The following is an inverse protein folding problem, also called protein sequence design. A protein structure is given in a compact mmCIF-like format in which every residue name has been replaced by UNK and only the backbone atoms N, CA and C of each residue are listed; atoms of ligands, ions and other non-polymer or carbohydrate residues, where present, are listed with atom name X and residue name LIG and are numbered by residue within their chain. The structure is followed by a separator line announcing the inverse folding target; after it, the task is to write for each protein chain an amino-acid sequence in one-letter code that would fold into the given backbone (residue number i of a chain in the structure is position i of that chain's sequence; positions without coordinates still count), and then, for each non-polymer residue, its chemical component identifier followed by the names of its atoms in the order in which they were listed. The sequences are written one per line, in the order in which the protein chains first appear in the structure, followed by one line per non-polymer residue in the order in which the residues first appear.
data_IF_963319239553
#
_entry.id   IF_963319239553
#
_cell.length_a   1.000
_cell.length_b   1.000
_cell.length_c   1.000
_cell.angle_alpha   90.00
_cell.angle_beta   90.00
_cell.angle_gamma   90.00
#
_symmetry.space_group_name_H-M   'P 1'
#
loop_
_entity.id
_entity.type
_entity.pdbx_description
1 polymer ?
#
# COMPACT_ATOMS: atom_id res chain seq x y z
N UNK A 1 -13.81 12.02 -19.21
CA UNK A 1 -12.98 11.84 -18.08
C UNK A 1 -11.83 12.52 -17.67
N UNK A 2 -10.92 13.08 -18.84
CA UNK A 2 -10.19 13.52 -18.26
C UNK A 2 -9.78 15.26 -17.97
N UNK A 3 -11.50 15.79 -18.14
CA UNK A 3 -11.71 17.07 -17.84
C UNK A 3 -11.78 17.42 -15.94
N UNK A 4 -12.36 16.20 -15.63
CA UNK A 4 -12.89 16.26 -13.75
C UNK A 4 -12.46 15.15 -13.14
N UNK A 5 -11.66 14.71 -14.07
CA UNK A 5 -10.90 13.62 -12.50
C UNK A 5 -9.27 14.39 -12.46
N UNK A 6 -9.48 13.98 -11.08
CA UNK A 6 -8.21 14.97 -10.21
C UNK A 6 -7.60 13.90 -9.76
N UNK A 7 -8.01 12.51 -9.22
CA UNK A 7 -7.32 11.89 -9.07
C UNK A 7 -7.28 10.57 -9.16
N UNK A 8 -5.83 9.93 -9.50
CA UNK A 8 -6.13 8.40 -10.02
C UNK A 8 -5.04 7.72 -9.12
N UNK A 9 -5.70 6.33 -8.43
CA UNK A 9 -5.03 5.10 -8.00
C UNK A 9 -5.03 4.29 -9.13
N UNK A 10 -3.05 3.61 -9.20
CA UNK A 10 -3.33 2.52 -9.64
C UNK A 10 -2.93 1.27 -9.62
N UNK A 11 -3.99 1.36 -8.65
CA UNK A 11 -3.97 -0.15 -8.09
C UNK A 11 -5.45 -0.94 -6.77
N UNK A 12 -5.10 -1.78 -7.32
CA UNK A 12 -6.87 -2.39 -6.64
C UNK A 12 -6.28 -4.09 -6.22
N UNK A 13 -6.05 -4.81 -7.21
CA UNK A 13 -5.67 -6.23 -6.48
C UNK A 13 -4.47 -5.94 -7.50
N UNK A 14 -3.05 -7.01 -7.28
CA UNK A 14 -2.23 -7.15 -8.03
C UNK A 14 -0.98 -6.18 -7.82
N UNK A 15 0.06 -6.66 -8.14
CA UNK A 15 1.08 -5.24 -8.51
C UNK A 15 1.56 -4.72 -9.93
N UNK A 16 0.92 -3.39 -10.02
CA UNK A 16 1.17 -2.21 -11.11
C UNK A 16 2.27 -2.53 -12.01
N UNK A 17 3.36 -2.60 -11.50
CA UNK A 17 5.04 -3.16 -11.94
C UNK A 17 4.79 -4.28 -12.78
N UNK A 18 4.06 -5.21 -13.04
CA UNK A 18 3.96 -6.09 -14.03
C UNK A 18 3.20 -5.96 -15.29
N UNK A 19 2.71 -4.86 -15.05
CA UNK A 19 1.59 -4.50 -15.97
C UNK A 19 3.21 -3.17 -17.34
N UNK A 20 3.43 -3.74 -18.71
CA UNK A 20 4.77 -2.71 -19.26
C UNK A 20 4.16 -1.21 -19.54
N UNK A 21 2.35 -0.95 -19.78
CA UNK A 21 2.22 0.43 -19.85
C UNK A 21 1.96 1.11 -18.72
N UNK A 22 2.25 0.30 -17.17
CA UNK A 22 1.77 1.23 -16.38
C UNK A 22 2.56 2.95 -15.89
N UNK A 23 3.99 2.70 -16.41
CA UNK A 23 5.05 3.84 -16.50
C UNK A 23 4.15 5.24 -17.33
N UNK A 24 3.93 4.74 -18.84
CA UNK A 24 3.29 5.23 -19.47
C UNK A 24 1.97 6.23 -19.28
N UNK A 25 1.08 5.03 -18.72
CA UNK A 25 -0.25 5.92 -18.07
C UNK A 25 -0.34 6.57 -17.10
N UNK A 26 0.84 6.35 -16.14
CA UNK A 26 1.24 7.36 -15.22
C UNK A 26 1.36 8.85 -15.74
N UNK A 27 2.81 8.86 -16.92
CA UNK A 27 3.07 10.29 -17.47
C UNK A 27 2.24 10.43 -18.33
N UNK A 28 1.32 9.41 -18.58
CA UNK A 28 -0.10 10.60 -19.27
C UNK A 28 -0.91 10.96 -18.40
N UNK A 29 -1.40 10.65 -17.02
CA UNK A 29 -2.40 11.32 -16.88
C UNK A 29 -1.05 12.67 -15.54
N UNK A 30 -0.66 11.98 -15.67
CA UNK A 30 0.63 13.58 -14.84
C UNK A 30 0.35 14.93 -16.20
N UNK A 31 0.86 14.57 -17.45
CA UNK A 31 0.42 15.72 -18.43
C UNK A 31 -0.90 16.44 -18.42
N UNK A 32 -1.90 15.20 -17.69
CA UNK A 32 -3.18 16.29 -17.50
C UNK A 32 -3.62 16.74 -16.38
N UNK A 33 -2.49 16.81 -15.25
CA UNK A 33 -2.17 17.59 -14.30
C UNK A 33 -3.12 16.49 -13.45
N UNK A 34 -3.47 15.43 -13.19
CA UNK A 34 -4.16 14.22 -12.60
C UNK A 34 -2.80 13.84 -11.31
N UNK A 35 -2.91 14.38 -10.43
CA UNK A 35 -2.64 13.27 -8.81
C UNK A 35 -2.36 11.92 -9.01
N UNK A 36 -1.14 11.40 -9.55
CA UNK A 36 -1.65 9.65 -9.28
C UNK A 36 -0.69 8.97 -8.11
N UNK A 37 -1.52 8.10 -7.90
CA UNK A 37 -1.04 7.43 -6.45
C UNK A 37 -0.72 5.60 -7.20
N UNK A 38 0.29 4.97 -6.61
CA UNK A 38 0.22 3.82 -6.37
C UNK A 38 0.84 3.13 -5.21
N UNK A 39 0.18 1.30 -5.66
CA UNK A 39 1.68 0.91 -4.22
C UNK A 39 1.79 -0.46 -4.50
N UNK A 40 2.80 -1.09 -4.60
CA UNK A 40 4.29 -1.97 -4.86
C UNK A 40 4.66 -2.57 -3.80
N UNK A 41 4.91 -4.35 -3.96
CA UNK A 41 5.12 -4.84 -2.92
C UNK A 41 6.86 -4.73 -3.55
N UNK A 42 7.41 -4.09 -4.69
CA UNK A 42 8.75 -3.37 -4.62
C UNK A 42 9.71 -4.33 -5.11
N UNK A 43 9.01 -5.67 -5.61
CA UNK A 43 10.09 -6.55 -6.37
C UNK A 43 10.68 -5.81 -7.66
N UNK A 44 10.26 -5.07 -7.91
CA UNK A 44 10.63 -5.09 -9.53
C UNK A 44 10.82 -3.66 -9.53
N UNK A 45 11.01 -2.95 -8.49
CA UNK A 45 12.34 -1.66 -8.44
C UNK A 45 13.36 -1.64 -8.21
N UNK A 46 13.79 -2.79 -8.96
CA UNK A 46 15.90 -1.89 -9.79
C UNK A 46 15.86 -1.01 -10.31
N UNK A 47 17.37 -0.85 -10.29
CA UNK A 47 17.78 0.83 -10.67
C UNK A 47 17.19 1.12 -11.88
N UNK A 48 16.77 0.67 -12.74
CA UNK A 48 16.29 1.08 -14.40
C UNK A 48 14.87 1.46 -13.94
N UNK A 49 14.16 0.61 -13.21
CA UNK A 49 12.60 0.81 -13.44
C UNK A 49 12.69 2.09 -11.73
N UNK A 50 13.32 2.31 -10.90
CA UNK A 50 13.24 3.29 -9.81
C UNK A 50 13.04 4.23 -10.77
N UNK A 51 14.17 4.71 -11.72
CA UNK A 51 14.42 5.70 -12.51
C UNK A 51 13.30 6.14 -13.41
N UNK A 52 12.85 5.05 -13.64
CA UNK A 52 11.59 5.00 -14.63
C UNK A 52 10.53 5.66 -13.91
N UNK A 53 10.31 5.42 -12.67
CA UNK A 53 9.23 6.11 -12.04
C UNK A 53 9.20 7.34 -11.48
N UNK A 54 10.55 7.63 -11.56
CA UNK A 54 11.05 9.18 -11.08
C UNK A 54 10.94 10.13 -12.20
N UNK A 55 11.15 9.80 -13.08
CA UNK A 55 11.06 9.86 -14.46
C UNK A 55 9.18 10.14 -14.81
N UNK A 56 8.57 8.95 -14.87
CA UNK A 56 6.76 9.08 -14.89
C UNK A 56 6.56 10.56 -14.61
N UNK A 57 6.88 11.03 -13.20
CA UNK A 57 5.83 12.07 -12.59
C UNK A 57 4.98 11.61 -11.96
N UNK A 58 5.15 10.15 -11.12
CA UNK A 58 4.02 9.61 -10.33
C UNK A 58 3.98 10.51 -9.07
N UNK A 59 2.90 10.57 -8.24
CA UNK A 59 3.49 11.76 -7.31
C UNK A 59 2.84 10.85 -6.22
N UNK A 60 3.26 10.01 -5.67
CA UNK A 60 2.96 8.99 -4.65
C UNK A 60 3.37 7.68 -4.85
N UNK A 61 4.00 7.16 -3.86
CA UNK A 61 4.10 5.75 -3.83
C UNK A 61 4.22 4.99 -2.78
N UNK A 62 3.17 3.93 -2.63
CA UNK A 62 3.36 3.17 -1.62
C UNK A 62 3.91 1.82 -1.48
N UNK A 63 4.87 1.92 -0.59
CA UNK A 63 5.72 0.52 -0.79
C UNK A 63 5.19 -0.46 0.79
N UNK A 64 4.71 -1.50 0.16
CA UNK A 64 4.48 -2.56 1.42
C UNK A 64 5.59 -3.02 1.89
N UNK A 65 5.30 -3.03 3.34
CA UNK A 65 6.50 -3.23 4.09
C UNK A 65 5.88 -4.28 5.25
N UNK A 66 5.85 -5.17 5.53
CA UNK A 66 5.27 -5.79 6.97
C UNK A 66 5.99 -6.50 7.51
N UNK A 67 7.38 -5.75 7.69
CA UNK A 67 8.38 -6.96 8.39
C UNK A 67 9.51 -5.71 8.52
N UNK A 68 10.37 -6.03 9.45
CA UNK A 68 12.04 -5.84 9.20
C UNK A 68 12.66 -7.03 9.28
N UNK A 69 12.72 -8.02 9.31
CA UNK A 69 13.25 -9.09 9.26
C UNK A 69 12.58 -10.04 8.39
N UNK A 70 12.83 -10.86 7.65
CA UNK A 70 12.71 -12.08 6.32
C UNK A 70 11.77 -12.97 7.21
N UNK A 71 12.31 -13.40 8.54
CA UNK A 71 11.03 -14.44 8.61
C UNK A 71 10.06 -13.98 9.70
N UNK A 72 9.79 -12.94 9.56
CA UNK A 72 8.49 -11.58 9.95
C UNK A 72 7.66 -11.76 9.36
N UNK A 73 8.84 -10.91 8.03
CA UNK A 73 7.83 -10.10 6.73
C UNK A 73 7.19 -11.24 6.44
N UNK A 74 7.62 -12.48 5.93
CA UNK A 74 7.09 -13.48 5.39
C UNK A 74 5.92 -14.61 5.66
N UNK A 75 5.86 -14.24 7.24
CA UNK A 75 4.38 -14.98 7.80
C UNK A 75 3.74 -13.90 7.18
N UNK A 76 3.57 -12.84 6.65
CA UNK A 76 1.99 -12.18 6.11
C UNK A 76 2.82 -12.06 4.52
N UNK A 77 3.86 -12.07 3.94
CA UNK A 77 3.82 -11.63 2.85
C UNK A 77 4.63 -12.93 2.51
N UNK A 78 3.93 -13.97 2.23
CA UNK A 78 4.33 -15.48 1.70
C UNK A 78 5.01 -15.53 0.66
N UNK A 79 6.32 -16.21 0.44
CA UNK A 79 7.31 -16.09 -1.24
C UNK A 79 7.85 -14.65 -1.18
N UNK A 80 7.73 -13.83 -0.51
CA UNK A 80 8.27 -12.42 -0.37
C UNK A 80 9.79 -12.42 0.12
N UNK A 81 10.66 -11.19 -0.65
CA UNK A 81 12.01 -11.25 -0.13
C UNK A 81 11.98 -9.75 0.53
N UNK A 82 12.53 -9.55 1.40
CA UNK A 82 12.87 -8.39 2.47
C UNK A 82 13.59 -7.55 1.78
N UNK A 83 14.72 -8.23 1.29
CA UNK A 83 16.27 -7.58 0.64
C UNK A 83 15.80 -6.80 -0.85
N UNK A 84 15.06 -7.51 -1.50
CA UNK A 84 14.43 -6.75 -2.60
C UNK A 84 13.69 -5.68 -2.32
N UNK A 85 12.63 -5.84 -1.30
CA UNK A 85 12.12 -4.69 -0.80
C UNK A 85 12.93 -3.42 -0.52
N UNK A 86 13.46 -3.81 0.14
CA UNK A 86 14.92 -2.57 0.68
C UNK A 86 15.36 -1.85 -0.41
N UNK A 87 15.69 -3.28 -1.17
CA UNK A 87 17.01 -2.48 -2.09
C UNK A 87 15.84 -1.59 -3.53
N UNK A 88 14.88 -1.67 -3.54
CA UNK A 88 13.38 -1.69 -4.51
C UNK A 88 13.39 -0.06 -3.43
N UNK A 89 13.59 -0.04 -2.59
CA UNK A 89 13.16 1.24 -1.59
C UNK A 89 14.46 2.56 -1.61
N UNK A 90 15.46 1.48 -1.31
CA UNK A 90 16.74 2.79 -1.35
C UNK A 90 17.20 3.24 -3.33
N UNK A 91 16.67 1.95 -4.19
CA UNK A 91 16.82 2.68 -5.69
C UNK A 91 16.29 3.53 -5.84
N UNK A 92 14.62 3.63 -5.42
CA UNK A 92 13.67 4.95 -5.56
C UNK A 92 14.65 5.82 -5.00
N UNK A 93 14.86 5.81 -3.53
CA UNK A 93 14.89 7.33 -2.92
C UNK A 93 16.57 7.94 -3.48
N UNK A 94 16.83 6.98 -3.77
CA UNK A 94 18.81 6.91 -5.29
C UNK A 94 18.50 8.30 -6.19
N UNK A 95 17.24 7.40 -6.77
CA UNK A 95 17.17 8.23 -8.16
C UNK A 95 15.96 9.97 -7.87
N UNK A 96 15.14 9.86 -6.85
CA UNK A 96 14.61 11.16 -6.27
C UNK A 96 15.80 12.13 -5.91
N UNK A 97 16.63 11.69 -5.30
CA UNK A 97 18.08 12.54 -4.82
C UNK A 97 18.46 12.78 -5.98
N UNK A 98 19.06 12.03 -6.54
CA UNK A 98 19.98 12.38 -7.90
C UNK A 98 19.05 13.08 -9.08
N UNK A 99 18.06 13.04 -9.53
CA UNK A 99 17.07 13.65 -10.14
C UNK A 99 16.58 15.02 -9.41
N UNK A 100 16.78 15.46 -8.54
CA UNK A 100 16.54 16.66 -7.55
C UNK A 100 14.74 16.75 -7.35
N UNK A 101 14.11 15.48 -7.80
CA UNK A 101 12.46 15.34 -7.88
C UNK A 101 11.98 15.29 -6.28
N UNK A 102 11.04 15.90 -6.43
CA UNK A 102 10.19 16.01 -5.27
C UNK A 102 9.40 15.00 -4.96
N UNK A 103 9.32 14.45 -6.23
CA UNK A 103 8.07 13.00 -6.57
C UNK A 103 8.87 11.85 -6.82
N UNK A 104 8.02 11.46 -6.67
CA UNK A 104 7.39 10.90 -5.58
C UNK A 104 7.62 10.86 -4.02
N UNK A 105 5.96 11.22 -3.39
CA UNK A 105 5.72 10.69 -1.89
C UNK A 105 6.06 9.61 -1.56
N UNK A 106 7.04 9.52 -0.72
CA UNK A 106 7.08 7.22 -0.54
C UNK A 106 7.16 7.23 0.47
N UNK A 107 6.33 6.70 0.96
CA UNK A 107 5.47 6.04 2.16
C UNK A 107 5.44 4.77 2.01
N UNK A 108 6.29 3.98 3.33
CA UNK A 108 6.73 2.98 3.93
C UNK A 108 5.14 2.20 4.71
N UNK A 109 4.32 1.61 3.73
CA UNK A 109 3.08 1.06 5.00
C UNK A 109 3.08 -0.31 5.36
N UNK A 110 2.87 -0.30 6.35
CA UNK A 110 3.36 -1.26 7.75
C UNK A 110 1.85 -1.84 8.12
N UNK A 111 1.18 -2.69 7.68
CA UNK A 111 -0.06 -3.60 8.12
C UNK A 111 -0.24 -4.16 9.61
N UNK A 112 0.02 -3.77 10.70
CA UNK A 112 0.13 -3.92 11.63
C UNK A 112 -0.53 -5.34 11.90
N UNK A 113 0.11 -6.86 12.28
CA UNK A 113 -0.38 -7.97 12.59
C UNK A 113 0.21 -8.15 14.10
N UNK A 114 -0.34 -9.35 14.45
CA UNK A 114 0.24 -9.92 15.63
C UNK A 114 1.49 -10.49 15.44
N UNK A 115 2.23 -11.00 14.31
CA UNK A 115 3.41 -11.51 14.23
C UNK A 115 4.46 -10.26 13.92
N UNK A 116 4.32 -9.40 13.49
CA UNK A 116 4.98 -8.26 13.34
C UNK A 116 4.53 -7.06 14.10
N UNK A 117 3.75 -6.84 15.60
CA UNK A 117 3.52 -5.60 15.77
C UNK A 117 4.75 -5.07 16.96
N UNK A 118 5.57 -6.38 17.12
CA UNK A 118 6.84 -6.02 18.37
C UNK A 118 7.69 -5.04 17.35
N UNK A 119 8.05 -4.60 15.92
CA UNK A 119 8.78 -4.34 14.93
C UNK A 119 8.38 -2.98 14.46
N UNK A 120 6.90 -2.33 14.84
CA UNK A 120 6.64 -1.12 14.90
C UNK A 120 7.75 0.59 15.27
N UNK A 121 8.83 0.12 16.14
CA UNK A 121 9.81 1.21 16.90
C UNK A 121 10.70 0.91 15.35
N UNK A 122 11.29 -0.73 15.12
CA UNK A 122 11.90 -0.54 14.33
C UNK A 122 12.14 -0.54 12.42
N UNK A 123 10.82 -0.49 12.18
CA UNK A 123 10.35 0.12 10.75
C UNK A 123 10.33 1.58 10.73
N UNK A 124 10.31 2.37 11.87
CA UNK A 124 10.76 3.53 11.55
C UNK A 124 11.98 3.89 11.46
N UNK A 125 12.38 3.51 12.21
CA UNK A 125 14.24 3.50 12.21
C UNK A 125 14.33 3.45 10.75
N UNK A 126 14.12 2.23 10.23
CA UNK A 126 14.33 1.64 8.91
C UNK A 126 13.90 3.06 8.03
N UNK A 127 12.94 2.87 8.20
CA UNK A 127 12.13 4.22 7.07
C UNK A 127 13.24 5.37 6.56
N UNK A 128 13.49 5.89 8.34
CA UNK A 128 14.38 7.17 8.52
C UNK A 128 15.92 6.63 7.78
N UNK A 129 16.53 5.53 7.83
CA UNK A 129 17.66 5.17 7.64
C UNK A 129 17.87 4.97 6.00
N UNK A 130 16.78 4.50 5.22
CA UNK A 130 16.23 4.38 4.02
C UNK A 130 15.94 6.44 3.47
N UNK A 131 15.35 6.78 3.49
CA UNK A 131 15.13 8.03 3.71
C UNK A 131 13.58 8.13 3.07
N UNK A 132 12.81 7.06 3.18
CA UNK A 132 11.36 7.36 3.00
C UNK A 132 10.38 8.76 3.66
N UNK A 133 9.89 9.18 3.05
CA UNK A 133 8.96 10.36 2.92
C UNK A 133 8.17 10.32 4.77
N UNK A 134 7.31 9.09 4.55
CA UNK A 134 6.58 8.35 5.83
C UNK A 134 6.79 7.00 6.05
N UNK A 135 6.30 6.63 6.83
CA UNK A 135 6.29 5.58 7.37
C UNK A 135 4.41 5.71 8.25
N UNK A 136 3.70 5.23 7.10
CA UNK A 136 2.08 4.81 7.66
C UNK A 136 1.57 3.13 8.03
N UNK A 137 1.28 3.47 9.16
CA UNK A 137 0.46 2.26 9.90
C UNK A 137 -0.68 2.00 9.72
N UNK A 138 -0.90 0.69 9.11
CA UNK A 138 -2.66 0.44 8.73
C UNK A 138 -3.22 -0.83 9.70
N UNK A 139 -4.20 -0.69 9.96
CA UNK A 139 -5.00 -2.19 10.40
C UNK A 139 -5.34 -2.91 9.92
N UNK A 140 -5.34 -4.40 10.37
CA UNK A 140 -5.28 -5.59 9.08
C UNK A 140 -7.21 -5.77 8.96
N UNK A 141 -7.86 -5.81 8.03
CA UNK A 141 -8.98 -6.36 7.79
C UNK A 141 -8.94 -7.68 7.80
N UNK A 142 -9.93 -8.71 8.73
CA UNK A 142 -10.20 -9.96 8.38
C UNK A 142 -10.82 -10.22 8.85
N UNK A 143 -11.16 -11.60 7.56
CA UNK A 143 -12.50 -11.52 7.16
C UNK A 143 -13.30 -12.55 8.42
N UNK A 144 -12.93 -13.41 8.42
CA UNK A 144 -13.04 -15.07 9.30
C UNK A 144 -12.60 -14.59 10.90
N UNK A 145 -12.83 -13.20 11.64
CA UNK A 145 -12.48 -12.59 12.82
C UNK A 145 -12.89 -13.10 14.26
N UNK A 146 -14.24 -13.70 14.08
CA UNK A 146 -15.43 -13.88 14.95
C UNK A 146 -14.45 -14.86 16.07
N UNK A 147 -14.04 -15.79 15.49
CA UNK A 147 -12.74 -16.74 15.99
C UNK A 147 -11.85 -16.42 16.89
N UNK A 148 -11.44 -15.38 16.57
CA UNK A 148 -10.16 -15.32 16.57
C UNK A 148 -9.42 -15.28 15.42
N UNK A 149 -7.68 -14.74 15.31
CA UNK A 149 -7.00 -14.73 14.30
C UNK A 149 -5.42 -14.71 14.74
N UNK A 150 -4.86 -15.27 14.50
CA UNK A 150 -3.37 -14.94 14.38
C UNK A 150 -2.93 -13.41 14.15
N UNK A 151 -3.37 -13.41 13.31
CA UNK A 151 -3.01 -11.74 12.29
C UNK A 151 -3.66 -11.10 13.03
N UNK A 152 -4.74 -11.07 13.92
CA UNK A 152 -5.44 -10.14 15.15
C UNK A 152 -4.25 -9.31 16.44
N UNK A 153 -3.85 -8.20 16.08
CA UNK A 153 -2.70 -7.38 16.87
C UNK A 153 -3.10 -7.35 18.66
N UNK A 154 -2.31 -7.80 19.37
CA UNK A 154 -2.30 -7.61 20.95
C UNK A 154 -2.60 -5.98 21.30
N UNK A 155 -2.15 -5.25 20.60
CA UNK A 155 -1.93 -3.77 20.31
C UNK A 155 -3.54 -2.88 20.42
N UNK A 156 -3.89 -3.21 21.71
CA UNK A 156 -5.33 -2.22 20.96
C UNK A 156 -5.25 -1.38 20.10
N UNK A 157 -5.21 -0.40 19.73
CA UNK A 157 -4.40 0.76 19.37
C UNK A 157 -4.71 0.51 17.48
N UNK A 158 -4.10 -0.82 17.70
CA UNK A 158 -3.80 -1.56 16.30
C UNK A 158 -4.83 -2.54 15.20
N UNK A 159 -5.85 -2.76 16.71
CA UNK A 159 -6.39 -3.62 16.42
C UNK A 159 -8.21 -3.02 16.02
N UNK A 160 -8.76 -3.12 14.59
CA UNK A 160 -10.04 -3.48 14.06
C UNK A 160 -10.95 -4.19 15.50
N UNK A 161 -10.58 -5.08 15.89
CA UNK A 161 -11.35 -6.08 16.93
C UNK A 161 -11.39 -6.21 18.29
N UNK A 162 -12.46 -6.39 18.84
CA UNK A 162 -12.53 -6.17 20.57
C UNK A 162 -12.99 -7.53 21.06
N UNK A 163 -11.71 -8.13 21.62
CA UNK A 163 -12.13 -9.76 22.21
C UNK A 163 -13.26 -9.31 23.25
N UNK A 164 -14.44 -10.25 23.16
CA UNK A 164 -16.07 -10.26 24.11
C UNK A 164 -15.07 -11.26 25.26
N UNK A 165 -16.32 -11.32 26.24
CA UNK A 165 -15.88 -12.32 27.84
C UNK A 165 -16.18 -14.04 27.15
N UNK A 166 -16.89 -14.14 26.03
CA UNK A 166 -17.10 -15.33 25.74
C UNK A 166 -15.91 -16.00 24.71
N UNK A 167 -15.01 -15.11 24.63
CA UNK A 167 -14.08 -15.54 24.19
C UNK A 167 -13.56 -14.91 22.45
N UNK A 168 -14.78 -14.06 21.85
CA UNK A 168 -15.44 -14.36 20.41
C UNK A 168 -14.75 -12.57 20.19
N UNK A 169 -14.49 -12.39 19.06
CA UNK A 169 -14.27 -11.11 18.52
C UNK A 169 -15.35 -10.43 17.59
N UNK A 170 -15.33 -9.32 18.32
CA UNK A 170 -16.25 -8.28 17.03
C UNK A 170 -15.41 -6.80 16.49
N UNK A 171 -16.30 -6.02 15.92
CA UNK A 171 -15.61 -4.90 15.17
C UNK A 171 -16.05 -4.24 16.36
N UNK A 172 -14.68 -3.32 16.53
CA UNK A 172 -14.89 -2.17 17.09
C UNK A 172 -15.49 -1.18 17.00
N UNK A 173 -15.55 -0.64 15.91
CA UNK A 173 -16.49 0.15 14.94
C UNK A 173 -17.66 0.27 14.98
N UNK A 174 -19.04 0.78 15.00
CA UNK A 174 -20.26 0.73 14.68
C UNK A 174 -20.03 0.82 12.65
N UNK A 175 -20.13 -0.05 11.91
CA UNK A 175 -20.24 0.28 10.33
C UNK A 175 -21.68 1.27 10.28
N UNK A 176 -21.29 2.48 9.57
CA UNK A 176 -22.74 3.33 9.00
C UNK A 176 -23.14 2.95 7.78
N UNK A 177 -24.25 2.57 7.40
CA UNK A 177 -24.42 2.55 6.62
C UNK A 177 -24.52 3.73 5.13
N UNK A 178 -23.45 4.27 5.30
CA UNK A 178 -23.21 5.42 3.78
C UNK A 178 -21.70 5.35 3.93
N UNK A 179 -20.84 5.88 2.58
CA UNK A 179 -20.16 5.40 2.14
C UNK A 179 -19.89 6.70 1.33
N UNK A 180 -18.94 8.03 1.86
CA UNK A 180 -18.87 9.12 0.90
C UNK A 180 -18.44 8.76 -0.48
N UNK A 181 -17.30 7.85 -0.72
CA UNK A 181 -16.43 6.97 -1.83
C UNK A 181 -17.46 6.71 -3.01
N UNK A 182 -18.67 6.27 -2.96
CA UNK A 182 -19.68 5.81 -3.62
C UNK A 182 -20.02 7.18 -4.91
N UNK A 183 -20.32 8.30 -4.17
CA UNK A 183 -20.49 9.36 -4.88
C UNK A 183 -19.85 10.28 -5.10
N UNK A 184 -17.97 9.82 -5.40
CA UNK A 184 -17.48 10.65 -6.22
C UNK A 184 -16.10 9.51 -6.88
N UNK A 185 -16.20 8.30 -6.46
CA UNK A 185 -15.43 7.31 -7.12
C UNK A 185 -15.97 6.37 -7.84
N UNK A 186 -15.08 5.70 -8.32
CA UNK A 186 -15.19 4.59 -8.91
C UNK A 186 -14.30 3.55 -8.87
N UNK A 187 -14.03 2.26 -9.74
CA UNK A 187 -13.11 1.20 -9.31
C UNK A 187 -13.21 0.42 -10.82
N UNK A 188 -12.06 0.78 -11.93
CA UNK A 188 -11.95 -0.47 -12.98
C UNK A 188 -11.39 -1.32 -12.93
N UNK A 189 -11.56 -2.56 -12.69
CA UNK A 189 -11.38 -3.78 -13.12
C UNK A 189 -10.26 -3.58 -14.12
N UNK A 190 -9.54 -4.94 -13.68
CA UNK A 190 -8.20 -5.48 -15.09
C UNK A 190 -8.93 -5.81 -15.80
N UNK A 191 -10.17 -5.95 -16.12
CA UNK A 191 -10.67 -6.80 -17.48
C UNK A 191 -12.17 -5.26 -17.44
N UNK A 192 -11.64 -4.57 -17.48
CA UNK A 192 -12.48 -3.15 -17.83
C UNK A 192 -14.05 -3.19 -17.20
N UNK A 193 -14.09 -3.99 -15.84
CA UNK A 193 -15.54 -3.40 -15.15
C UNK A 193 -15.21 -2.00 -14.81
N UNK A 194 -16.52 -1.77 -14.49
CA UNK A 194 -16.95 -0.35 -13.68
C UNK A 194 -17.42 -1.29 -11.84
N UNK A 195 -16.87 -0.90 -11.22
CA UNK A 195 -17.32 -1.26 -9.90
C UNK A 195 -17.61 0.05 -9.06
N UNK A 196 -18.02 -0.19 -7.62
CA UNK A 196 -18.48 1.31 -7.26
C UNK A 196 -17.73 1.23 -5.69
N UNK A 197 -17.00 -0.03 -5.71
CA UNK A 197 -16.09 0.53 -4.21
C UNK A 197 -15.15 -1.21 -4.39
N UNK A 198 -13.80 -1.05 -4.34
CA UNK A 198 -13.16 -1.89 -3.44
C UNK A 198 -12.88 -3.22 -2.70
N UNK A 199 -14.29 -2.99 -2.12
CA UNK A 199 -15.62 -4.39 -1.98
C UNK A 199 -15.69 -5.09 -2.56
N UNK A 200 -16.40 -4.71 -4.10
CA UNK A 200 -16.94 -5.70 -4.90
C UNK A 200 -15.48 -6.13 -5.65
N UNK A 201 -15.50 -7.23 -5.13
CA UNK A 201 -13.83 -7.61 -6.17
C UNK A 201 -14.64 -9.09 -6.86
N UNK A 202 -15.94 -9.33 -6.93
CA UNK A 202 -16.31 -10.81 -7.49
C UNK A 202 -17.42 -10.08 -8.74
N UNK A 203 -17.18 -8.58 -9.09
CA UNK A 203 -18.22 -7.78 -9.89
C UNK A 203 -18.28 -9.20 -11.86
#
# INVERSE_FOLDING_TARGET
LGKDLTYLIFYFLGEPYLNPDFLDMVKYANKKKIYTATSTNAHYLNDEMAKKTIESGLDRLIISIDGTTQDVYQQYRVGGNLEKVLEGARNIVKWKNELKSNTPFVIFQFLVVKPNEHQIEDVKKLGKEIGVDEVAFKTAQIYDYENGSNLIPTIDYYSHYAKQDDGKYTIKNKMLNHCWKLWHSCVITWDGKVVPCCFDKDA
#
